data_IF_796661734957
#
_entry.id   IF_796661734957
#
_cell.length_a   1.000
_cell.length_b   1.000
_cell.length_c   1.000
_cell.angle_alpha   90.00
_cell.angle_beta   90.00
_cell.angle_gamma   90.00
#
_symmetry.space_group_name_H-M   'P 1'
#
loop_
_entity.id
_entity.type
_entity.pdbx_description
1 polymer ?
#
# COMPACT_ATOMS: atom_id res chain seq x y z
N UNK A 1 -19.29 3.84 12.48
CA UNK A 1 -18.02 3.53 12.44
C UNK A 1 -17.12 2.93 11.07
N UNK A 2 -18.00 2.82 10.15
CA UNK A 2 -18.44 2.68 8.50
C UNK A 2 -17.22 4.36 8.31
N UNK A 3 -17.84 5.24 8.52
CA UNK A 3 -16.90 6.85 8.40
C UNK A 3 -15.09 6.53 8.71
N UNK A 4 -14.52 5.93 9.85
CA UNK A 4 -13.68 5.79 9.87
C UNK A 4 -12.78 5.02 8.65
N UNK A 5 -13.87 4.21 8.72
CA UNK A 5 -13.05 2.43 7.81
C UNK A 5 -12.98 3.41 6.62
N UNK A 6 -13.99 3.89 5.75
CA UNK A 6 -14.13 4.43 4.18
C UNK A 6 -13.17 5.63 4.14
N UNK A 7 -12.60 6.34 5.47
CA UNK A 7 -11.49 7.67 5.71
C UNK A 7 -10.24 7.02 5.81
N UNK A 8 -10.14 5.66 6.32
CA UNK A 8 -8.52 4.98 6.30
C UNK A 8 -8.16 4.15 5.18
N UNK A 9 -9.16 3.51 4.93
CA UNK A 9 -9.07 3.24 3.15
C UNK A 9 -8.72 4.40 1.88
N UNK A 10 -9.27 5.34 2.01
CA UNK A 10 -8.74 6.57 1.18
C UNK A 10 -7.90 6.98 1.44
N UNK A 11 -7.16 7.17 2.89
CA UNK A 11 -5.80 7.38 3.05
C UNK A 11 -4.67 6.45 2.93
N UNK A 12 -4.79 4.95 2.80
CA UNK A 12 -4.26 4.08 2.30
C UNK A 12 -4.12 4.46 0.32
N UNK A 13 -5.05 4.47 -0.13
CA UNK A 13 -4.95 4.75 -1.79
C UNK A 13 -4.00 5.53 -2.12
N UNK A 14 -4.33 6.97 -0.75
CA UNK A 14 -3.51 8.22 -1.45
C UNK A 14 -1.85 8.20 -1.12
N UNK A 15 -1.80 7.27 -0.10
CA UNK A 15 -0.44 7.12 0.28
C UNK A 15 -0.04 6.48 -0.95
N UNK A 16 -0.65 4.99 -1.69
CA UNK A 16 -0.32 4.44 -2.37
C UNK A 16 0.30 4.98 -3.28
N UNK A 17 -0.56 6.01 -4.13
CA UNK A 17 -0.56 6.71 -5.29
C UNK A 17 0.87 7.67 -5.19
N UNK A 18 1.47 8.14 -4.01
CA UNK A 18 2.30 9.02 -3.80
C UNK A 18 3.40 8.27 -3.99
N UNK A 19 3.32 6.79 -2.92
CA UNK A 19 4.70 6.23 -3.15
C UNK A 19 4.73 5.69 -4.53
N UNK A 20 4.32 5.46 -5.35
CA UNK A 20 3.95 5.48 -6.94
C UNK A 20 4.65 6.01 -7.63
N UNK A 21 3.68 7.47 -7.67
CA UNK A 21 4.46 8.83 -7.96
C UNK A 21 6.02 9.22 -7.83
N UNK A 22 6.04 8.54 -6.31
CA UNK A 22 7.67 8.88 -6.23
C UNK A 22 8.76 7.99 -6.58
N UNK A 23 8.71 6.53 -5.96
CA UNK A 23 9.30 5.70 -6.58
C UNK A 23 9.60 4.90 -8.13
N UNK A 24 8.49 4.96 -8.37
CA UNK A 24 7.16 4.01 -9.62
C UNK A 24 7.35 2.25 -8.96
N UNK A 25 6.91 1.95 -10.07
CA UNK A 25 6.35 0.41 -9.70
C UNK A 25 7.41 -0.51 -9.46
N UNK A 26 8.63 -0.34 -10.73
CA UNK A 26 9.54 -0.57 -10.01
C UNK A 26 10.63 -0.63 -9.02
N UNK A 27 10.45 0.54 -8.61
CA UNK A 27 10.83 0.78 -7.16
C UNK A 27 10.35 -0.03 -5.65
N UNK A 28 9.46 -0.59 -6.28
CA UNK A 28 8.29 -1.14 -4.82
C UNK A 28 8.90 -2.59 -5.28
N UNK A 29 8.72 -3.50 -4.15
CA UNK A 29 9.15 -4.92 -3.77
C UNK A 29 7.98 -5.32 -4.49
N UNK A 30 8.07 -6.74 -5.07
CA UNK A 30 7.07 -7.33 -5.77
C UNK A 30 5.79 -7.65 -4.74
N UNK A 31 6.02 -7.86 -3.40
CA UNK A 31 5.15 -8.28 -2.16
C UNK A 31 4.15 -6.69 -2.58
N UNK A 32 5.06 -5.79 -1.88
CA UNK A 32 4.31 -4.57 -2.28
C UNK A 32 2.99 -4.22 -2.99
N UNK A 33 4.28 -4.40 -4.49
CA UNK A 33 3.34 -3.78 -5.29
C UNK A 33 2.21 -4.57 -5.12
N UNK A 34 1.82 -5.78 -5.19
CA UNK A 34 0.37 -6.61 -5.02
C UNK A 34 -0.28 -6.07 -4.46
N UNK A 35 -0.09 -6.06 -2.97
CA UNK A 35 -1.00 -4.94 -1.76
C UNK A 35 -1.16 -3.97 -2.71
N UNK A 36 -0.49 -2.58 -3.08
CA UNK A 36 -1.08 -1.44 -3.40
C UNK A 36 -1.97 -2.14 -4.79
N UNK A 37 -1.43 -2.69 -5.40
CA UNK A 37 -2.50 -3.44 -6.71
C UNK A 37 -3.80 -3.59 -6.48
N UNK A 38 -3.82 -4.21 -5.38
CA UNK A 38 -5.37 -4.92 -4.65
C UNK A 38 -6.02 -3.99 -3.90
N UNK A 39 -5.45 -2.57 -3.37
CA UNK A 39 -5.98 -1.83 -2.88
C UNK A 39 -6.75 -0.82 -3.65
N UNK A 40 -5.66 -0.63 -4.64
CA UNK A 40 -5.89 0.43 -5.51
C UNK A 40 -7.57 -0.02 -6.37
N UNK A 41 -7.46 -1.46 -6.85
CA UNK A 41 -8.38 -1.98 -7.38
C UNK A 41 -9.45 -2.28 -6.90
N UNK A 42 -9.93 -2.93 -5.76
CA UNK A 42 -10.83 -2.90 -4.36
C UNK A 42 -10.48 -1.91 -3.05
N UNK A 43 -10.90 -0.66 -3.33
CA UNK A 43 -10.59 0.92 -2.18
C UNK A 43 -11.75 0.24 -1.38
N UNK A 44 -12.84 -0.18 -1.68
CA UNK A 44 -13.63 -0.81 -0.76
C UNK A 44 -13.58 -1.69 0.08
N UNK A 45 -12.64 -2.74 -0.58
CA UNK A 45 -12.22 -4.16 0.31
C UNK A 45 -12.13 -3.99 2.27
N UNK A 46 -11.98 -4.76 2.73
CA UNK A 46 -11.19 -4.79 4.19
C UNK A 46 -10.30 -5.61 4.00
N UNK A 47 -9.18 -5.69 4.83
CA UNK A 47 -7.22 -6.16 5.22
C UNK A 47 -7.76 -7.24 4.76
N UNK A 48 -9.01 -8.21 5.39
CA UNK A 48 -8.94 -9.37 5.09
C UNK A 48 -9.29 -9.94 3.88
N UNK A 49 -10.28 -9.08 3.00
CA UNK A 49 -10.31 -9.63 1.80
C UNK A 49 -9.37 -9.48 0.87
N UNK A 50 -8.39 -8.01 1.05
CA UNK A 50 -7.40 -8.19 0.11
C UNK A 50 -5.99 -8.82 0.22
N UNK A 51 -6.16 -9.80 1.63
CA UNK A 51 -5.58 -11.04 1.95
C UNK A 51 -5.66 -11.96 1.09
N UNK A 52 -7.10 -11.90 1.05
CA UNK A 52 -7.36 -13.67 -0.14
C UNK A 52 -7.01 -13.14 -0.96
N UNK A 53 -6.90 -12.22 -1.52
CA UNK A 53 -6.50 -12.14 -3.57
C UNK A 53 -5.16 -12.07 -3.59
N UNK A 54 -4.59 -12.98 -2.36
CA UNK A 54 -3.22 -12.91 -2.66
C UNK A 54 -2.86 -14.23 -2.61
N UNK A 55 -1.72 -14.95 -3.38
CA UNK A 55 -1.45 -16.80 -3.75
C UNK A 55 0.24 -16.61 -2.78
N UNK A 56 -0.05 -17.17 -1.80
CA UNK A 56 -0.78 -18.31 -0.99
C UNK A 56 -1.92 -16.67 -0.43
N UNK A 57 -2.90 -16.89 -0.06
CA UNK A 57 -3.42 -15.72 0.82
C UNK A 57 -2.68 -15.50 2.04
N UNK A 58 -2.66 -14.32 2.50
CA UNK A 58 -2.40 -13.07 3.49
C UNK A 58 -3.25 -13.26 4.90
N UNK A 59 -2.90 -13.08 5.70
CA UNK A 59 -3.47 -12.68 6.95
C UNK A 59 -3.74 -10.77 6.92
N UNK A 60 -4.81 -10.67 7.51
CA UNK A 60 -4.83 -9.24 7.15
C UNK A 60 -4.30 -8.43 8.21
N UNK A 61 -3.37 -9.27 9.22
CA UNK A 61 -2.08 -8.27 9.86
C UNK A 61 -1.11 -8.11 8.89
N UNK A 62 -0.36 -8.72 7.71
CA UNK A 62 0.69 -8.86 6.88
C UNK A 62 -0.18 -7.92 5.87
N UNK A 63 -0.80 -7.72 5.73
CA UNK A 63 -1.83 -6.79 4.51
C UNK A 63 -1.58 -5.31 4.96
N UNK A 64 -1.91 -5.18 6.44
CA UNK A 64 -1.56 -3.95 7.09
C UNK A 64 -0.37 -3.46 7.52
N UNK A 65 0.61 -4.40 7.82
CA UNK A 65 1.76 -4.28 7.71
C UNK A 65 2.53 -3.88 6.26
N UNK A 66 1.85 -3.93 4.74
CA UNK A 66 2.73 -3.80 3.85
C UNK A 66 1.85 -2.56 3.52
N UNK A 67 0.84 -2.30 3.67
CA UNK A 67 0.00 -1.27 3.34
C UNK A 67 0.84 0.26 4.50
N UNK A 68 1.46 -0.09 5.33
CA UNK A 68 2.09 0.14 6.53
C UNK A 68 3.52 1.11 5.63
N UNK A 69 3.68 -0.01 5.29
CA UNK A 69 5.33 0.40 4.61
C UNK A 69 4.95 0.92 3.29
N UNK A 70 4.61 0.75 2.55
CA UNK A 70 3.82 1.73 1.49
C UNK A 70 3.59 3.26 1.65
N UNK A 71 2.84 3.52 2.74
CA UNK A 71 2.46 4.68 3.37
C UNK A 71 3.96 5.66 4.23
N UNK A 72 4.75 4.83 4.63
CA UNK A 72 6.08 5.48 5.04
C UNK A 72 6.94 5.37 4.12
N UNK A 73 7.19 4.62 3.05
CA UNK A 73 7.92 4.90 1.95
C UNK A 73 7.17 6.46 0.87
N UNK A 74 5.89 6.81 1.25
CA UNK A 74 5.92 7.55 0.55
C UNK A 74 6.46 8.87 1.10
N UNK A 75 6.25 8.42 2.72
CA UNK A 75 7.05 9.97 3.19
C UNK A 75 8.19 10.21 3.22
N UNK A 76 9.26 8.86 3.12
CA UNK A 76 10.66 9.01 2.88
C UNK A 76 11.09 9.14 1.56
N UNK A 77 10.73 8.68 0.59
CA UNK A 77 10.69 9.13 -1.10
C UNK A 77 10.51 10.93 -1.26
N UNK A 78 9.44 11.27 -0.46
CA UNK A 78 9.18 12.72 -0.50
C UNK A 78 10.51 13.46 0.29
N UNK A 79 11.52 12.94 0.50
CA UNK A 79 13.02 13.76 1.76
C UNK A 79 14.24 13.19 1.40
N UNK A 80 14.21 11.90 0.86
CA UNK A 80 15.52 11.09 0.29
C UNK A 80 16.19 11.00 -0.83
N UNK A 81 16.86 11.96 -1.11
CA UNK A 81 17.61 11.44 -2.10
C UNK A 81 18.81 10.76 -1.84
N UNK A 82 18.92 9.63 -3.11
CA UNK A 82 20.28 8.68 -2.39
C UNK A 82 20.25 8.30 -3.86
N UNK A 83 20.30 8.87 -4.78
CA UNK A 83 22.10 9.51 -5.04
C UNK A 83 23.30 8.73 -4.80
N UNK A 84 23.22 7.70 -5.60
CA UNK A 84 24.81 7.12 -5.58
C UNK A 84 25.29 5.94 -4.76
N UNK A 85 25.40 4.52 -6.31
CA UNK A 85 26.28 3.97 -6.91
C UNK A 85 25.85 3.34 -7.91
#
# INVERSE_FOLDING_TARGET
>A
NLERAVSASGRQVAAIESTVAALGWDGLPSDLRQTALARLANPEATLAELGAFHDPPLSKTTVHRRLARLAALAVEGAGGGRSLE
#
